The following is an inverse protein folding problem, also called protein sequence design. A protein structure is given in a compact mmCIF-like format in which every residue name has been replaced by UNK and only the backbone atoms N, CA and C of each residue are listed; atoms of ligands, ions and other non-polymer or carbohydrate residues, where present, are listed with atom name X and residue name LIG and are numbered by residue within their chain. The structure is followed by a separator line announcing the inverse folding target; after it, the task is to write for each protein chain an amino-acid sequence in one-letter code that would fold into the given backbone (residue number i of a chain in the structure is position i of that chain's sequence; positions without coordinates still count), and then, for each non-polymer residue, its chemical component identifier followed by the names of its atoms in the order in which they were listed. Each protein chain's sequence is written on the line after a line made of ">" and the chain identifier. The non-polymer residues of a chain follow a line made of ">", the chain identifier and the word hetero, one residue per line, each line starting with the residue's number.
data_IF_221775318870
#
_entry.id   IF_221775318870
#
_cell.length_a   1.000
_cell.length_b   1.000
_cell.length_c   1.000
_cell.angle_alpha   90.00
_cell.angle_beta   90.00
_cell.angle_gamma   90.00
#
_symmetry.space_group_name_H-M   'P 1'
#
loop_
_entity.id
_entity.type
_entity.pdbx_description
1 polymer ?
#
# COMPACT_ATOMS: atom_id res chain seq x y z
N UNK A 1 -10.36 11.09 -8.29
CA UNK A 1 -9.86 11.27 -6.96
C UNK A 1 -8.68 10.44 -6.46
N UNK A 2 -7.75 10.54 -5.55
CA UNK A 2 -7.48 9.43 -4.76
C UNK A 2 -7.69 9.16 -3.44
N UNK A 3 -8.07 8.33 -2.73
CA UNK A 3 -8.59 8.06 -1.78
C UNK A 3 -8.00 7.57 -0.54
N UNK A 4 -7.20 7.30 0.40
CA UNK A 4 -7.08 6.18 1.47
C UNK A 4 -7.77 6.12 2.30
N UNK A 5 -8.52 5.06 2.20
CA UNK A 5 -9.00 4.67 3.65
C UNK A 5 -9.01 3.12 4.41
N UNK A 6 -8.80 3.88 6.27
CA UNK A 6 -8.64 3.07 7.00
C UNK A 6 -9.59 2.24 7.64
N UNK A 7 -9.55 0.79 7.57
CA UNK A 7 -10.88 0.10 8.15
C UNK A 7 -9.91 -0.27 9.53
N UNK A 8 -10.94 -0.34 10.18
CA UNK A 8 -10.64 -1.14 12.04
C UNK A 8 -12.10 -2.28 11.79
N UNK A 9 -11.51 -3.58 11.78
CA UNK A 9 -12.39 -4.63 11.36
C UNK A 9 -12.05 -6.24 12.08
N UNK A 10 -13.05 -6.54 12.62
CA UNK A 10 -12.82 -7.91 13.24
C UNK A 10 -12.06 -8.79 12.40
N UNK A 11 -11.05 -9.51 13.44
CA UNK A 11 -9.60 -10.72 12.15
C UNK A 11 -10.80 -11.53 12.41
N UNK A 12 -11.58 -12.31 11.86
CA UNK A 12 -12.58 -13.35 11.88
C UNK A 12 -12.33 -13.92 10.40
N UNK A 13 -12.96 -15.29 10.08
CA UNK A 13 -13.11 -15.83 8.89
C UNK A 13 -13.75 -15.07 8.02
N UNK A 14 -13.66 -14.59 6.90
CA UNK A 14 -14.52 -13.75 5.85
C UNK A 14 -14.73 -12.49 5.71
N UNK A 15 -14.31 -11.87 6.92
CA UNK A 15 -14.03 -10.22 7.21
C UNK A 15 -13.91 -9.67 5.37
N UNK A 16 -12.69 -10.22 5.57
CA UNK A 16 -12.23 -9.73 4.30
C UNK A 16 -12.16 -9.87 2.95
N UNK A 17 -13.23 -11.20 2.94
CA UNK A 17 -13.63 -11.09 1.85
C UNK A 17 -15.25 -10.65 1.63
N UNK A 18 -16.05 -10.08 2.70
CA UNK A 18 -17.28 -8.92 2.51
C UNK A 18 -16.51 -7.55 1.97
N UNK A 19 -14.98 -7.27 2.82
CA UNK A 19 -15.43 -5.89 2.30
C UNK A 19 -14.97 -6.10 0.70
N UNK A 20 -14.03 -6.95 0.16
CA UNK A 20 -13.57 -7.17 -0.80
C UNK A 20 -15.19 -7.50 -1.96
N UNK A 21 -15.91 -8.10 -1.73
CA UNK A 21 -17.30 -8.51 -2.29
C UNK A 21 -17.96 -7.01 -2.35
N UNK A 22 -18.17 -6.18 -1.55
CA UNK A 22 -18.77 -5.31 -1.47
C UNK A 22 -18.22 -4.12 -2.67
N UNK A 23 -16.95 -3.81 -3.02
CA UNK A 23 -16.33 -3.35 -3.90
C UNK A 23 -16.53 -3.53 -5.10
N UNK A 24 -16.30 -5.06 -5.30
CA UNK A 24 -16.92 -5.46 -6.71
C UNK A 24 -18.06 -5.55 -6.70
N UNK A 25 -19.12 -6.02 -6.29
CA UNK A 25 -20.67 -5.70 -6.42
C UNK A 25 -21.29 -4.65 -6.76
N UNK A 26 -20.66 -3.26 -6.56
CA UNK A 26 -20.77 -1.92 -6.93
C UNK A 26 -19.76 -1.26 -7.81
N UNK A 27 -18.68 -2.11 -8.51
CA UNK A 27 -18.08 -1.40 -9.41
C UNK A 27 -16.85 -0.85 -8.81
N UNK A 28 -16.50 -0.75 -7.38
CA UNK A 28 -15.53 0.35 -7.23
C UNK A 28 -14.57 -0.37 -7.30
N UNK A 29 -13.68 0.46 -7.35
CA UNK A 29 -12.17 -0.02 -8.00
C UNK A 29 -11.04 -0.13 -6.63
N UNK A 30 -10.33 -0.88 -6.01
CA UNK A 30 -9.05 -1.23 -5.34
C UNK A 30 -7.97 -0.88 -5.83
N UNK A 31 -7.00 0.13 -5.68
CA UNK A 31 -6.00 -0.01 -6.36
C UNK A 31 -5.11 -0.74 -5.59
N UNK A 32 -4.95 -0.27 -4.18
CA UNK A 32 -4.44 -1.42 -3.53
C UNK A 32 -4.42 -1.89 -2.24
N UNK A 33 -4.34 -2.95 -1.15
CA UNK A 33 -5.20 -2.89 -0.07
C UNK A 33 -3.92 -3.66 0.71
N UNK A 34 -3.56 -3.42 1.70
CA UNK A 34 -3.15 -4.16 2.99
C UNK A 34 -3.52 -4.38 4.19
N UNK A 35 -3.91 -5.55 5.01
CA UNK A 35 -4.17 -5.65 6.07
C UNK A 35 -3.51 -7.09 6.38
N UNK A 36 -3.78 -6.44 8.04
CA UNK A 36 -2.67 -7.09 9.03
C UNK A 36 -3.35 -6.96 10.40
N UNK A 37 -3.06 -8.23 11.61
CA UNK A 37 -3.86 -7.67 12.78
C UNK A 37 -3.08 -6.56 13.34
N UNK A 38 -4.00 -6.12 14.65
CA UNK A 38 -3.46 -5.22 15.28
C UNK A 38 -2.38 -5.71 16.58
N UNK A 39 -2.44 -5.21 17.58
CA UNK A 39 -1.66 -5.70 18.47
C UNK A 39 -2.79 -6.26 19.79
N UNK A 40 -4.31 -5.93 18.97
CA UNK A 40 -5.20 -6.67 19.62
C UNK A 40 -5.46 -7.71 18.49
N UNK A 41 -5.16 -8.77 19.35
CA UNK A 41 -5.70 -10.26 18.07
C UNK A 41 -6.91 -10.55 17.75
N UNK A 42 -7.47 -10.12 18.11
CA UNK A 42 -9.09 -9.76 17.77
C UNK A 42 -9.70 -8.46 16.78
N UNK A 43 -8.54 -7.72 16.20
CA UNK A 43 -8.78 -6.81 15.53
C UNK A 43 -7.94 -6.54 14.57
N UNK A 44 -8.39 -6.55 13.10
CA UNK A 44 -7.00 -6.41 12.11
C UNK A 44 -7.39 -4.60 11.24
N UNK A 45 -6.52 -4.35 10.65
CA UNK A 45 -6.61 -2.76 9.96
C UNK A 45 -6.32 -3.17 8.77
N UNK A 46 -6.90 -2.39 7.77
CA UNK A 46 -6.96 -2.28 6.43
C UNK A 46 -6.83 -1.15 5.59
N UNK A 47 -5.60 -0.70 5.47
CA UNK A 47 -5.56 0.33 4.24
C UNK A 47 -6.00 -0.14 3.04
N UNK A 48 -7.34 0.63 2.75
CA UNK A 48 -7.60 0.38 0.69
C UNK A 48 -7.46 1.82 0.51
N UNK A 49 -6.62 1.57 -0.85
CA UNK A 49 -6.87 2.64 -2.19
C UNK A 49 -7.44 2.74 -2.88
N UNK A 50 -8.38 3.52 -3.21
CA UNK A 50 -9.48 3.84 -4.28
C UNK A 50 -9.79 4.62 -4.69
N UNK A 51 -10.12 4.88 -6.12
CA UNK A 51 -10.30 6.24 -6.75
C UNK A 51 -11.68 6.63 -6.97
N UNK A 52 -11.92 7.90 -6.81
CA UNK A 52 -13.65 8.45 -7.23
C UNK A 52 -14.04 9.79 -7.03
N UNK A 53 -15.31 9.86 -7.20
CA UNK A 53 -15.46 11.15 -6.46
C UNK A 53 -15.70 11.34 -5.26
N UNK A 54 -16.07 12.13 -4.58
CA UNK A 54 -16.68 12.52 -2.77
C UNK A 54 -17.69 12.03 -2.67
N UNK A 55 -18.71 11.55 -3.61
CA UNK A 55 -20.17 11.06 -3.53
C UNK A 55 -20.06 9.76 -3.79
N UNK A 56 -18.90 9.21 -4.57
CA UNK A 56 -18.50 7.60 -4.70
C UNK A 56 -17.93 7.20 -3.33
N UNK A 57 -16.77 8.11 -2.84
CA UNK A 57 -16.01 7.99 -1.68
C UNK A 57 -17.17 8.16 0.04
N UNK A 58 -18.27 8.60 -0.38
CA UNK A 58 -19.22 8.70 0.87
C UNK A 58 -19.75 7.58 0.58
N UNK A 59 -20.13 7.21 -0.14
CA UNK A 59 -20.91 5.86 -0.38
C UNK A 59 -20.53 4.43 0.27
N UNK A 60 -19.03 4.18 -0.60
CA UNK A 60 -18.01 3.44 0.03
C UNK A 60 -17.77 3.37 1.64
N UNK A 61 -18.03 4.70 1.72
CA UNK A 61 -17.37 5.13 3.59
C UNK A 61 -18.90 4.11 4.60
N UNK A 62 -20.24 4.91 3.70
CA UNK A 62 -21.38 3.99 4.43
C UNK A 62 -21.67 2.38 4.12
N UNK A 63 -21.40 2.15 3.54
CA UNK A 63 -21.46 0.78 2.83
C UNK A 63 -20.87 -0.02 3.62
N UNK A 64 -19.38 0.27 4.40
CA UNK A 64 -18.18 -0.40 4.82
C UNK A 64 -18.70 -0.33 6.04
N UNK A 65 -19.32 0.79 6.97
CA UNK A 65 -20.13 1.16 8.36
C UNK A 65 -21.42 -0.04 8.77
N UNK A 66 -21.86 -0.65 7.39
CA UNK A 66 -23.25 -1.62 7.79
C UNK A 66 -22.38 -2.71 7.59
N UNK A 67 -21.00 -2.85 7.41
CA UNK A 67 -20.72 -4.44 7.62
C UNK A 67 -20.52 -4.75 8.97
N UNK A 68 -21.28 -6.21 9.41
CA UNK A 68 -21.22 -6.40 10.68
C UNK A 68 -20.02 -6.39 11.40
N UNK A 69 -18.63 -6.56 10.78
CA UNK A 69 -17.36 -7.07 11.04
C UNK A 69 -16.34 -5.90 10.76
N UNK A 70 -17.11 -4.87 10.33
CA UNK A 70 -16.33 -2.88 10.28
C UNK A 70 -16.45 -2.56 11.78
N UNK A 71 -15.88 -2.33 12.56
CA UNK A 71 -15.48 -1.64 13.58
C UNK A 71 -15.96 -0.17 13.58
N UNK A 72 -14.75 0.57 12.58
CA UNK A 72 -14.56 1.86 12.41
C UNK A 72 -13.60 1.83 10.85
N UNK A 73 -14.37 2.98 10.57
CA UNK A 73 -14.10 3.52 8.83
C UNK A 73 -13.92 5.22 9.38
N UNK A 74 -12.11 5.27 8.63
CA UNK A 74 -12.00 6.83 8.51
C UNK A 74 -10.94 6.83 7.51
N UNK A 75 -11.61 8.15 6.21
CA UNK A 75 -10.97 8.51 5.14
C UNK A 75 -9.52 9.57 5.77
N UNK A 76 -8.35 8.75 5.32
CA UNK A 76 -6.96 9.08 5.92
C UNK A 76 -6.80 10.83 5.10
N UNK A 77 -7.40 11.25 3.83
CA UNK A 77 -7.09 11.73 2.98
C UNK A 77 -7.67 13.04 3.44
N UNK A 78 -9.20 13.32 3.90
CA UNK A 78 -9.60 14.33 4.51
C UNK A 78 -9.14 14.83 5.94
N UNK A 79 -7.83 14.74 6.03
CA UNK A 79 -6.92 15.33 7.18
C UNK A 79 -5.25 15.16 7.04
N UNK A 80 -4.40 15.29 7.52
CA UNK A 80 -3.18 15.00 8.24
C UNK A 80 -2.62 13.80 8.13
N UNK A 81 -2.13 12.82 7.23
CA UNK A 81 -1.97 11.33 7.20
C UNK A 81 -0.54 10.74 6.72
N UNK A 82 0.32 10.37 7.60
CA UNK A 82 1.61 9.30 7.07
C UNK A 82 1.32 8.12 6.01
N UNK A 83 1.60 7.84 4.75
CA UNK A 83 1.53 6.39 4.05
C UNK A 83 2.90 6.20 3.69
N UNK A 84 2.86 4.87 4.10
CA UNK A 84 4.12 4.17 3.35
C UNK A 84 3.87 2.59 2.63
N UNK A 85 4.78 2.26 1.95
CA UNK A 85 4.80 1.35 1.02
C UNK A 85 5.90 0.58 0.75
N UNK A 86 6.72 -0.67 1.06
CA UNK A 86 7.41 -1.38 0.93
C UNK A 86 7.43 -2.11 -0.40
N UNK A 87 8.85 -1.86 -1.21
CA UNK A 87 8.83 -2.47 -2.54
C UNK A 87 10.05 -3.13 -2.24
N UNK A 88 10.03 -4.50 -3.20
CA UNK A 88 11.32 -5.53 -3.22
C UNK A 88 11.32 -5.75 -4.78
N UNK A 89 12.30 -4.98 -5.51
CA UNK A 89 11.96 -4.88 -6.94
C UNK A 89 13.98 -5.81 -7.37
N UNK A 90 13.27 -6.78 -8.09
CA UNK A 90 14.92 -7.46 -8.46
C UNK A 90 15.08 -7.09 -9.96
N UNK A 91 16.65 -5.87 -9.95
CA UNK A 91 17.06 -5.55 -11.26
C UNK A 91 18.35 -6.63 -11.65
N UNK A 92 18.39 -6.51 -13.35
CA UNK A 92 19.46 -6.57 -13.71
C UNK A 92 20.61 -6.14 -13.43
N UNK A 93 21.56 -6.95 -13.37
CA UNK A 93 22.91 -5.96 -12.76
C UNK A 93 24.02 -6.44 -13.13
N UNK A 94 24.63 -6.39 -14.44
CA UNK A 94 25.53 -6.87 -15.35
C UNK A 94 26.26 -5.81 -15.87
N UNK A 95 28.00 -5.99 -15.64
CA UNK A 95 28.66 -5.33 -15.95
C UNK A 95 28.52 -3.75 -15.35
N UNK A 96 28.34 -2.65 -16.33
CA UNK A 96 28.46 -1.22 -16.08
C UNK A 96 27.01 -0.78 -15.18
N UNK A 97 26.35 -1.73 -15.20
CA UNK A 97 24.32 -1.77 -14.67
C UNK A 97 24.99 -1.97 -13.15
N UNK A 98 25.64 -2.58 -12.75
CA UNK A 98 25.89 -2.48 -11.45
C UNK A 98 26.45 -1.65 -10.41
N UNK A 99 27.22 -0.76 -11.04
CA UNK A 99 27.42 0.76 -10.00
C UNK A 99 25.96 1.65 -10.38
N UNK A 100 25.19 1.25 -11.62
CA UNK A 100 24.39 2.67 -11.38
C UNK A 100 22.98 1.89 -10.82
N UNK A 101 22.46 0.39 -10.51
CA UNK A 101 21.75 0.50 -9.79
C UNK A 101 22.47 0.73 -8.37
N UNK A 102 23.62 0.98 -8.40
CA UNK A 102 23.79 0.74 -6.64
C UNK A 102 23.52 2.52 -6.18
N UNK A 103 24.23 3.17 -7.11
CA UNK A 103 23.82 4.53 -7.06
C UNK A 103 22.17 4.81 -7.05
N UNK A 104 21.00 4.27 -8.15
CA UNK A 104 19.77 4.58 -7.94
C UNK A 104 19.49 4.04 -6.53
N UNK A 105 19.82 2.98 -5.91
CA UNK A 105 19.21 2.20 -4.51
C UNK A 105 19.63 3.66 -3.94
N UNK A 106 20.92 4.23 -3.80
CA UNK A 106 21.14 5.32 -2.69
C UNK A 106 20.85 6.52 -2.90
N UNK A 107 20.22 6.97 -3.88
CA UNK A 107 19.83 7.92 -4.41
C UNK A 107 18.10 7.94 -3.94
N UNK A 108 17.79 7.18 -3.64
CA UNK A 108 16.70 6.61 -3.19
C UNK A 108 16.30 6.32 -2.01
N UNK A 109 17.56 6.10 -1.26
CA UNK A 109 17.57 5.35 -0.12
C UNK A 109 17.27 4.48 0.38
N UNK A 110 17.44 3.46 -0.76
CA UNK A 110 16.95 1.71 -0.97
C UNK A 110 18.45 0.84 -0.22
N UNK A 111 18.20 0.12 -0.24
CA UNK A 111 18.64 -1.29 0.19
C UNK A 111 18.80 -2.23 -0.90
N UNK A 112 20.17 -2.31 -1.02
CA UNK A 112 20.43 -3.87 -1.95
C UNK A 112 20.55 -5.01 -0.35
N UNK A 113 19.57 -6.17 -0.85
CA UNK A 113 19.69 -7.57 0.08
C UNK A 113 19.59 -8.52 -0.74
N UNK A 114 19.88 -8.47 -1.65
CA UNK A 114 20.64 -9.75 -2.54
C UNK A 114 21.64 -9.27 -3.87
N UNK A 115 22.56 -10.28 -3.86
CA UNK A 115 23.09 -9.92 -4.89
C UNK A 115 23.57 -11.37 -5.47
N UNK A 116 23.72 -11.24 -6.61
CA UNK A 116 24.33 -12.06 -7.43
C UNK A 116 24.64 -11.33 -8.76
N UNK A 117 25.65 -12.66 -9.35
CA UNK A 117 26.61 -12.36 -10.31
C UNK A 117 25.63 -11.15 -11.27
N UNK A 118 24.34 -11.59 -11.71
CA UNK A 118 23.73 -10.95 -12.68
C UNK A 118 22.44 -10.06 -12.34
N UNK A 119 22.33 -10.12 -11.03
CA UNK A 119 20.91 -9.39 -10.12
C UNK A 119 21.13 -8.85 -8.82
N UNK A 120 20.26 -7.40 -8.46
CA UNK A 120 20.82 -7.15 -7.30
C UNK A 120 19.11 -6.88 -6.90
N UNK A 121 18.38 -7.46 -5.53
CA UNK A 121 17.25 -7.06 -5.19
C UNK A 121 17.65 -5.93 -4.26
N UNK A 122 16.32 -5.02 -4.31
CA UNK A 122 16.52 -3.58 -3.47
C UNK A 122 15.45 -3.98 -3.06
N UNK A 123 15.18 -3.66 -1.59
CA UNK A 123 14.34 -2.84 -0.98
C UNK A 123 14.45 -1.75 -0.82
N UNK A 124 12.68 -0.96 -1.20
CA UNK A 124 12.35 0.85 -0.79
C UNK A 124 10.93 0.96 -0.16
N UNK A 125 11.69 1.95 1.03
CA UNK A 125 10.51 2.03 1.56
C UNK A 125 10.44 3.27 1.07
N UNK A 126 8.70 4.11 0.98
CA UNK A 126 8.55 5.41 0.62
C UNK A 126 7.06 5.51 0.60
N UNK A 127 6.25 6.72 -0.03
CA UNK A 127 4.83 7.11 -0.55
C UNK A 127 5.03 6.36 -1.72
N UNK A 128 3.85 6.19 -2.36
CA UNK A 128 3.54 5.46 -3.88
C UNK A 128 4.24 6.51 -4.76
N UNK A 129 4.22 8.21 -4.04
CA UNK A 129 5.33 8.82 -5.81
C UNK A 129 6.72 8.85 -5.30
N UNK A 130 7.25 8.20 -4.26
CA UNK A 130 8.90 7.82 -4.25
C UNK A 130 8.76 6.58 -5.72
N UNK A 131 8.05 5.52 -4.60
CA UNK A 131 8.79 3.75 -5.48
C UNK A 131 7.85 4.12 -6.71
N UNK A 132 7.18 4.73 -7.60
CA UNK A 132 6.67 4.86 -8.87
C UNK A 132 8.04 5.62 -9.85
N UNK A 133 8.77 6.65 -8.82
CA UNK A 133 9.81 7.38 -9.53
C UNK A 133 11.04 6.35 -9.77
N UNK A 134 11.25 5.68 -8.55
CA UNK A 134 12.38 4.28 -8.71
C UNK A 134 11.82 3.90 -10.07
N UNK A 135 10.98 3.39 -10.06
CA UNK A 135 10.53 2.69 -11.11
C UNK A 135 10.56 3.06 -12.49
N UNK A 136 10.33 4.12 -12.74
CA UNK A 136 10.10 5.51 -13.75
C UNK A 136 12.34 5.33 -14.43
N UNK A 137 12.81 6.15 -13.16
CA UNK A 137 14.32 6.07 -13.08
C UNK A 137 15.14 4.69 -13.64
N UNK A 138 14.75 3.77 -13.66
CA UNK A 138 15.01 2.37 -13.66
C UNK A 138 14.75 1.71 -15.18
N UNK A 139 15.63 1.65 -16.05
CA UNK A 139 15.49 1.11 -17.21
C UNK A 139 14.55 -0.24 -17.00
N UNK A 140 13.51 0.03 -17.67
CA UNK A 140 12.23 -1.08 -17.96
C UNK A 140 12.79 -2.32 -18.12
N UNK A 141 13.77 -2.32 -19.15
CA UNK A 141 14.42 -3.91 -19.28
C UNK A 141 15.15 -4.06 -18.72
N UNK A 142 15.66 -3.63 -17.72
CA UNK A 142 16.29 -4.45 -16.45
C UNK A 142 15.46 -4.88 -15.58
N UNK A 143 14.43 -4.57 -15.33
CA UNK A 143 13.36 -4.75 -13.72
C UNK A 143 13.15 -6.16 -14.52
N UNK A 144 13.22 -7.32 -13.38
CA UNK A 144 13.21 -8.69 -13.69
C UNK A 144 11.70 -9.47 -12.99
N UNK A 145 11.83 -8.63 -11.46
CA UNK A 145 10.50 -8.63 -11.09
C UNK A 145 10.22 -7.30 -9.79
N UNK A 146 9.20 -7.09 -9.60
CA UNK A 146 8.59 -6.52 -8.55
C UNK A 146 7.55 -6.70 -7.83
N UNK A 147 7.84 -6.61 -6.33
CA UNK A 147 6.99 -7.07 -5.42
C UNK A 147 6.75 -5.38 -4.36
N UNK A 148 5.03 -5.27 -4.64
CA UNK A 148 4.62 -4.27 -4.03
C UNK A 148 3.49 -4.48 -3.11
N UNK A 149 3.61 -4.05 -1.40
CA UNK A 149 2.98 -4.55 -0.54
C UNK A 149 1.31 -3.73 -0.60
N UNK A 150 1.20 -2.71 -1.46
CA UNK A 150 0.62 -1.86 -1.52
C UNK A 150 0.81 -0.62 -0.31
N UNK A 151 -0.36 0.38 -0.16
CA UNK A 151 -0.06 1.60 0.56
C UNK A 151 -0.63 1.36 2.87
N UNK A 152 -0.01 1.45 3.69
CA UNK A 152 -0.62 1.39 4.27
C UNK A 152 -0.38 3.00 4.86
N UNK A 153 -1.49 3.16 5.68
CA UNK A 153 -1.81 4.95 6.32
C UNK A 153 -2.17 4.39 7.38
N UNK A 154 -1.69 6.11 8.38
CA UNK A 154 -1.78 6.39 9.37
C UNK A 154 -2.37 7.89 9.47
N UNK A 155 -3.40 8.47 10.51
CA UNK A 155 -3.26 9.63 10.59
C UNK A 155 -1.95 10.16 12.00
N UNK A 156 -2.10 11.18 11.27
CA UNK A 156 -1.01 12.53 12.48
C UNK A 156 -1.76 12.89 13.23
N UNK A 157 -0.66 12.93 14.38
CA UNK A 157 -0.66 13.13 15.45
C UNK A 157 -1.38 12.83 16.56
N UNK A 158 -2.48 13.36 16.92
CA UNK A 158 -3.08 12.57 18.07
C UNK A 158 -4.11 11.95 17.25
N UNK A 159 -4.52 11.91 15.91
CA UNK A 159 -6.08 11.30 15.10
C UNK A 159 -5.80 9.96 15.18
N UNK A 160 -6.34 9.20 15.71
CA UNK A 160 -6.41 7.72 15.88
C UNK A 160 -7.26 7.37 15.21
N UNK A 161 -7.33 6.09 15.35
CA UNK A 161 -8.32 5.16 14.61
C UNK A 161 -8.63 3.55 15.66
N UNK A 162 -9.30 4.02 16.46
CA UNK A 162 -9.45 2.97 17.51
C UNK A 162 -11.19 2.58 18.01
N UNK A 163 -11.31 1.58 18.36
CA UNK A 163 -12.98 0.97 18.87
C UNK A 163 -13.31 2.35 20.27
#
# INVERSE_FOLDING_TARGET
>A
MKHIIAVLLENEPGALSRVVALFSARGYNIESLTVAPTEDASLSRMTIVTAGSDEVIEQITKHLNRLIEVVKVVDLTEGSYTERELMLIKVRAVGKEREEMKRMADIFRGRIIDVTEKSFTIELTGDTAKLDAFIQAVDRAAILETVRTGTSGIGRGERILRV
#
